data_IF_112835477894
#
_entry.id   IF_112835477894
#
_cell.length_a   1.000
_cell.length_b   1.000
_cell.length_c   1.000
_cell.angle_alpha   90.00
_cell.angle_beta   90.00
_cell.angle_gamma   90.00
#
_symmetry.space_group_name_H-M   'P 1'
#
loop_
_entity.id
_entity.type
_entity.pdbx_description
1 polymer ?
#
# COMPACT_ATOMS: atom_id res chain seq x y z
N UNK A 1 13.63 36.88 18.55
CA UNK A 1 14.18 35.99 18.93
C UNK A 1 12.72 35.53 19.36
N UNK A 2 12.21 34.44 18.65
CA UNK A 2 11.33 33.35 18.99
C UNK A 2 11.48 31.81 18.96
N UNK A 3 12.42 31.72 20.06
CA UNK A 3 12.54 30.37 20.68
C UNK A 3 11.54 29.27 20.80
N UNK A 4 11.26 28.17 20.72
CA UNK A 4 9.76 27.48 21.06
C UNK A 4 9.33 26.71 19.41
N UNK A 5 10.14 26.15 18.69
CA UNK A 5 9.36 25.93 17.42
C UNK A 5 9.29 24.22 17.93
N UNK A 6 8.71 23.69 19.09
CA UNK A 6 8.62 22.36 19.85
C UNK A 6 7.56 21.75 19.54
N UNK A 7 6.23 22.61 18.78
CA UNK A 7 4.78 22.18 19.53
C UNK A 7 4.48 21.11 18.69
N UNK A 8 4.58 20.34 18.05
CA UNK A 8 4.49 18.76 17.68
C UNK A 8 5.15 17.59 17.89
N UNK A 9 6.09 17.40 18.94
CA UNK A 9 6.52 15.97 19.07
C UNK A 9 5.68 15.52 20.41
N UNK A 10 4.87 14.60 19.71
CA UNK A 10 4.31 13.80 20.93
C UNK A 10 4.90 12.56 21.22
N UNK A 11 5.50 12.46 22.56
CA UNK A 11 6.00 10.88 22.66
C UNK A 11 5.02 9.91 22.79
N UNK A 12 5.26 8.76 22.19
CA UNK A 12 4.70 7.66 21.80
C UNK A 12 5.16 6.58 22.67
N UNK A 13 4.89 6.08 24.10
CA UNK A 13 4.97 4.88 24.76
C UNK A 13 4.25 3.48 24.82
N UNK A 14 4.84 2.41 24.02
CA UNK A 14 4.22 1.26 23.68
C UNK A 14 4.55 -0.31 24.86
N UNK A 15 4.06 -1.00 24.78
CA UNK A 15 4.57 -2.29 25.51
C UNK A 15 4.61 -3.12 24.47
N UNK A 16 6.23 -4.04 24.65
CA UNK A 16 5.90 -5.12 23.83
C UNK A 16 6.40 -5.85 24.15
N UNK A 17 5.90 -7.70 24.09
CA UNK A 17 6.51 -8.91 24.77
C UNK A 17 8.25 -9.02 24.84
N UNK A 18 8.60 -9.34 25.75
CA UNK A 18 10.23 -9.51 25.67
C UNK A 18 10.17 -10.11 24.46
N UNK A 19 10.24 -10.93 23.92
CA UNK A 19 10.98 -11.35 22.53
C UNK A 19 10.72 -10.40 21.21
N UNK A 20 9.33 -9.75 20.97
CA UNK A 20 9.56 -8.33 20.01
C UNK A 20 11.10 -7.69 20.86
N UNK A 21 10.81 -6.68 21.97
CA UNK A 21 11.59 -6.17 22.58
C UNK A 21 13.22 -6.78 22.09
N UNK A 22 13.44 -7.26 22.45
CA UNK A 22 14.83 -8.49 22.32
C UNK A 22 15.23 -8.15 20.70
N UNK A 23 14.19 -8.68 19.67
CA UNK A 23 14.91 -8.12 18.59
C UNK A 23 14.88 -7.14 17.95
N UNK A 24 14.43 -5.90 18.19
CA UNK A 24 14.38 -4.58 18.07
C UNK A 24 15.43 -4.03 18.47
N UNK A 25 16.40 -4.64 20.06
CA UNK A 25 17.49 -4.24 20.53
C UNK A 25 18.16 -4.72 19.52
N UNK A 26 18.34 -5.97 19.14
CA UNK A 26 19.69 -7.14 18.39
C UNK A 26 19.27 -5.74 16.80
N UNK A 27 18.59 -5.56 15.74
CA UNK A 27 18.70 -4.87 15.16
C UNK A 27 18.85 -3.35 15.34
N UNK A 28 19.16 -2.44 16.83
CA UNK A 28 19.64 -1.26 16.65
C UNK A 28 20.95 -1.74 17.40
N UNK A 29 21.34 -2.43 17.68
CA UNK A 29 23.09 -3.00 17.90
C UNK A 29 23.25 -3.13 16.39
N UNK A 30 22.86 -4.04 15.88
CA UNK A 30 23.56 -4.41 14.14
C UNK A 30 23.81 -2.60 13.72
N UNK A 31 22.61 -1.95 13.71
CA UNK A 31 22.52 -0.70 13.08
C UNK A 31 23.37 0.56 13.59
N UNK A 32 24.24 0.57 14.94
CA UNK A 32 24.69 1.13 15.47
C UNK A 32 23.34 2.39 16.10
N UNK A 33 22.50 2.02 16.22
CA UNK A 33 21.30 3.22 16.52
C UNK A 33 20.60 3.02 17.87
N UNK A 34 19.85 3.78 18.23
CA UNK A 34 18.43 3.57 19.63
C UNK A 34 17.27 2.47 18.80
N UNK A 35 16.91 2.20 20.12
CA UNK A 35 15.46 1.58 20.00
C UNK A 35 14.25 2.55 19.32
N UNK A 36 14.25 3.74 19.24
CA UNK A 36 13.14 4.65 18.84
C UNK A 36 13.59 5.02 17.75
N UNK A 37 14.76 4.97 17.17
CA UNK A 37 15.00 5.36 15.92
C UNK A 37 14.80 4.42 14.41
N UNK A 38 15.27 2.92 15.19
CA UNK A 38 14.62 1.36 14.72
C UNK A 38 13.43 1.63 14.50
N UNK A 39 12.36 1.75 15.21
CA UNK A 39 10.98 1.97 15.04
C UNK A 39 10.15 3.12 14.53
N UNK A 40 11.05 4.21 14.50
CA UNK A 40 10.60 5.46 13.39
C UNK A 40 10.83 4.75 11.95
N UNK A 41 12.24 4.08 11.25
CA UNK A 41 12.25 3.81 10.23
C UNK A 41 11.44 3.04 10.15
N UNK A 42 11.11 1.74 10.82
CA UNK A 42 9.94 0.54 10.17
C UNK A 42 8.69 1.41 10.34
N UNK A 43 8.24 1.80 11.11
CA UNK A 43 7.19 2.75 10.88
C UNK A 43 7.04 3.81 9.53
N UNK A 44 8.18 4.90 9.07
CA UNK A 44 8.11 4.93 7.75
C UNK A 44 7.98 3.91 7.15
N UNK A 45 8.90 2.54 6.70
CA UNK A 45 9.12 1.85 6.14
C UNK A 45 7.41 1.07 5.84
N UNK A 46 6.73 1.13 6.55
CA UNK A 46 5.51 0.64 6.86
C UNK A 46 4.74 1.43 6.23
N UNK A 47 4.45 2.71 6.19
CA UNK A 47 3.52 3.28 5.65
C UNK A 47 3.73 3.71 4.71
N UNK A 48 4.89 3.55 3.95
CA UNK A 48 5.64 4.01 2.39
C UNK A 48 5.13 2.41 1.40
N UNK A 49 5.33 1.29 2.61
CA UNK A 49 4.63 0.34 1.68
C UNK A 49 3.39 -0.03 1.24
N UNK A 50 2.39 0.78 2.59
CA UNK A 50 1.25 0.99 2.36
C UNK A 50 0.48 1.99 1.54
N UNK A 51 1.49 2.83 1.40
CA UNK A 51 1.08 4.06 0.06
C UNK A 51 1.93 3.15 -1.74
N UNK A 52 2.83 2.61 -1.44
CA UNK A 52 3.01 1.53 -2.61
C UNK A 52 1.91 0.59 -3.07
N UNK A 53 1.43 -0.54 -2.27
CA UNK A 53 0.22 -1.29 -2.31
C UNK A 53 -0.84 -0.38 -2.75
N UNK A 54 -1.34 0.98 -2.17
CA UNK A 54 -2.55 1.45 -3.07
C UNK A 54 -2.04 2.01 -4.28
N UNK A 55 -0.83 2.49 -4.78
CA UNK A 55 -0.73 2.82 -6.07
C UNK A 55 -0.36 1.86 -7.04
N UNK A 56 -0.17 0.88 -6.58
CA UNK A 56 0.28 -0.52 -7.31
C UNK A 56 -1.57 -0.90 -7.75
N UNK A 57 -1.93 -0.82 -6.69
CA UNK A 57 -3.46 -1.37 -6.65
C UNK A 57 -4.56 -0.68 -7.81
N UNK A 58 -4.50 0.58 -7.43
CA UNK A 58 -4.67 2.20 -8.31
C UNK A 58 -3.97 1.93 -10.15
N UNK A 59 -2.88 1.51 -10.27
CA UNK A 59 -2.32 1.45 -11.45
C UNK A 59 -2.74 0.41 -11.81
N UNK A 60 -2.76 -0.78 -11.11
CA UNK A 60 -3.47 -2.12 -11.90
C UNK A 60 -5.26 -1.91 -12.52
N UNK A 61 -5.91 -1.37 -11.79
CA UNK A 61 -7.23 -0.60 -12.46
C UNK A 61 -7.50 -0.11 -13.17
N UNK A 62 -5.98 0.70 -13.45
CA UNK A 62 -5.90 1.51 -14.47
C UNK A 62 -5.73 1.33 -16.48
N UNK A 63 -4.66 0.06 -15.81
CA UNK A 63 -4.61 -1.26 -16.93
C UNK A 63 -5.65 -1.74 -17.17
N UNK A 64 -6.12 -2.30 -16.45
CA UNK A 64 -7.09 -3.07 -16.28
C UNK A 64 -8.38 -2.68 -17.36
N UNK A 65 -8.89 -0.96 -16.83
CA UNK A 65 -9.51 -0.35 -17.35
C UNK A 65 -9.03 -0.13 -19.00
N UNK A 66 -8.09 0.38 -19.25
CA UNK A 66 -7.53 0.37 -20.76
C UNK A 66 -6.98 -0.37 -21.86
N UNK A 67 -6.51 -1.87 -20.98
CA UNK A 67 -6.71 -3.07 -21.93
C UNK A 67 -8.44 -3.03 -22.48
N UNK A 68 -9.42 -3.46 -21.12
CA UNK A 68 -10.55 -3.40 -21.50
C UNK A 68 -10.98 -2.49 -22.82
N UNK A 69 -10.96 -1.27 -22.79
CA UNK A 69 -11.54 -0.28 -24.18
C UNK A 69 -10.28 -0.82 -25.09
N UNK A 70 -9.27 -1.13 -25.44
CA UNK A 70 -8.16 -1.28 -26.14
C UNK A 70 -9.02 -2.52 -26.99
N UNK A 71 -9.17 -3.11 -26.12
CA UNK A 71 -9.93 -4.66 -26.56
C UNK A 71 -11.29 -3.92 -27.37
N UNK A 72 -12.02 -3.81 -26.88
CA UNK A 72 -13.49 -3.05 -27.35
C UNK A 72 -13.52 -2.41 -28.66
N UNK A 73 -11.92 -1.62 -28.32
CA UNK A 73 -11.90 -0.88 -30.36
C UNK A 73 -11.50 -1.50 -30.95
N UNK A 74 -10.90 -2.37 -30.73
CA UNK A 74 -10.00 -3.55 -32.17
C UNK A 74 -10.96 -4.50 -32.32
N UNK A 75 -12.38 -4.49 -31.44
CA UNK A 75 -13.29 -5.52 -31.95
C UNK A 75 -14.19 -4.64 -32.57
N UNK A 76 -14.21 -3.22 -32.69
CA UNK A 76 -15.27 -2.47 -33.07
C UNK A 76 -16.27 -2.69 -32.44
N UNK A 77 -16.77 -3.09 -31.17
CA UNK A 77 -18.09 -3.19 -30.08
C UNK A 77 -18.80 -2.04 -30.56
N UNK A 78 -19.79 -1.93 -30.61
CA UNK A 78 -20.70 -0.76 -30.29
C UNK A 78 -20.99 -0.51 -28.48
N UNK A 79 -21.45 0.39 -28.38
CA UNK A 79 -21.98 0.37 -26.65
C UNK A 79 -22.63 -0.34 -26.01
N UNK A 80 -23.63 -1.16 -26.96
CA UNK A 80 -24.58 -2.10 -25.94
C UNK A 80 -23.28 -3.25 -25.84
N UNK A 81 -22.84 -3.72 -26.79
CA UNK A 81 -21.94 -5.10 -26.66
C UNK A 81 -21.06 -4.38 -25.84
N UNK A 82 -20.45 -3.47 -25.63
CA UNK A 82 -19.16 -3.25 -24.65
C UNK A 82 -20.06 -3.33 -23.35
N UNK A 83 -21.03 -2.98 -22.62
CA UNK A 83 -21.53 -2.51 -21.87
C UNK A 83 -22.26 -4.49 -21.33
N UNK A 84 -22.15 -5.29 -22.00
CA UNK A 84 -22.24 -6.59 -21.72
C UNK A 84 -20.82 -7.34 -21.53
N UNK A 85 -20.03 -7.44 -22.51
CA UNK A 85 -18.32 -7.15 -21.89
C UNK A 85 -18.20 -7.04 -20.67
N UNK A 86 -18.29 -5.91 -20.40
CA UNK A 86 -17.78 -5.60 -19.22
C UNK A 86 -18.84 -6.31 -17.95
N UNK A 87 -20.14 -6.43 -17.94
CA UNK A 87 -20.62 -7.82 -17.14
C UNK A 87 -20.21 -8.65 -17.29
N UNK A 88 -19.84 -9.43 -18.28
CA UNK A 88 -19.12 -10.71 -18.38
C UNK A 88 -17.74 -11.05 -17.97
N UNK A 89 -16.98 -9.83 -18.25
CA UNK A 89 -15.67 -9.25 -17.25
C UNK A 89 -15.56 -9.54 -16.02
N UNK A 90 -16.55 -8.85 -15.29
CA UNK A 90 -16.96 -8.59 -13.93
C UNK A 90 -17.20 -9.60 -13.34
N UNK A 91 -18.23 -10.61 -14.17
CA UNK A 91 -18.65 -12.17 -13.49
C UNK A 91 -17.75 -12.90 -13.55
N UNK A 92 -16.66 -12.77 -14.62
CA UNK A 92 -15.55 -14.03 -14.61
C UNK A 92 -14.69 -13.84 -13.28
N UNK A 93 -14.20 -12.14 -13.52
CA UNK A 93 -13.22 -11.82 -12.20
C UNK A 93 -14.04 -12.10 -10.91
N UNK A 94 -14.67 -12.08 -10.42
CA UNK A 94 -15.57 -11.88 -9.34
C UNK A 94 -15.87 -13.43 -8.78
N UNK A 95 -15.72 -14.28 -9.35
CA UNK A 95 -16.26 -15.78 -9.46
C UNK A 95 -15.51 -17.03 -9.92
N UNK A 96 -14.27 -16.36 -10.84
CA UNK A 96 -13.08 -17.77 -10.97
C UNK A 96 -12.54 -18.87 -10.43
N UNK A 97 -13.25 -19.18 -9.38
CA UNK A 97 -13.14 -20.73 -9.19
C UNK A 97 -14.31 -21.54 -9.65
N UNK A 98 -14.17 -22.49 -10.66
CA UNK A 98 -14.27 -23.64 -11.35
C UNK A 98 -13.94 -24.54 -11.33
#
# INVERSE_FOLDING_TARGET
MNKYKHVQQKAITVRFPLSDYLKIEREAEELGSNLADVMRKAWLAYNSSQDFKTDLKNSEIRLTSKLFEICCAVQGLSEQERKDAFQELKSRLSGGVK
#
